data_IF_174296983529
#
_entry.id   IF_174296983529
#
_cell.length_a   1.000
_cell.length_b   1.000
_cell.length_c   1.000
_cell.angle_alpha   90.00
_cell.angle_beta   90.00
_cell.angle_gamma   90.00
#
_symmetry.space_group_name_H-M   'P 1'
#
loop_
_entity.id
_entity.type
_entity.pdbx_description
1 polymer ?
#
# COMPACT_ATOMS: atom_id res chain seq x y z
N UNK A 1 -26.85 76.90 14.44
CA UNK A 1 -25.64 76.32 13.94
C UNK A 1 -25.87 74.68 14.25
N UNK A 2 -25.55 74.33 12.89
CA UNK A 2 -25.56 72.69 13.34
C UNK A 2 -24.48 72.15 13.03
N UNK A 3 -23.86 71.24 13.93
CA UNK A 3 -22.34 70.20 13.84
C UNK A 3 -23.23 68.99 14.17
N UNK A 4 -23.20 68.07 12.81
CA UNK A 4 -24.05 66.76 13.02
C UNK A 4 -22.25 65.86 13.33
N UNK A 5 -22.82 64.83 14.27
CA UNK A 5 -21.68 64.17 14.42
C UNK A 5 -21.89 62.30 13.89
N UNK A 6 -21.71 61.96 12.89
CA UNK A 6 -22.22 60.95 12.47
C UNK A 6 -21.55 59.84 12.49
N UNK A 7 -22.83 59.21 13.66
CA UNK A 7 -22.13 57.90 14.21
C UNK A 7 -22.18 56.55 13.33
N UNK A 8 -21.01 55.89 12.84
CA UNK A 8 -21.62 54.70 12.13
C UNK A 8 -21.64 53.50 13.19
N UNK A 9 -22.89 52.89 13.03
CA UNK A 9 -22.91 51.72 13.74
C UNK A 9 -22.46 50.72 12.77
N UNK A 10 -22.05 49.85 12.71
CA UNK A 10 -21.59 48.64 12.26
C UNK A 10 -22.20 47.91 13.49
N UNK A 11 -23.19 47.38 12.51
CA UNK A 11 -24.13 46.10 12.98
C UNK A 11 -23.15 44.55 12.74
N UNK A 12 -22.67 44.15 13.47
CA UNK A 12 -22.15 42.58 13.00
C UNK A 12 -23.20 41.98 12.91
N UNK A 13 -23.69 41.28 12.37
CA UNK A 13 -23.75 40.06 12.03
C UNK A 13 -23.08 38.57 12.42
N UNK A 14 -23.66 38.40 14.12
CA UNK A 14 -22.54 37.25 13.91
C UNK A 14 -23.55 35.49 13.96
N UNK A 15 -23.39 34.91 12.43
CA UNK A 15 -23.91 33.89 12.02
C UNK A 15 -22.91 32.85 13.13
N UNK A 16 -23.47 32.57 13.93
CA UNK A 16 -22.72 31.53 14.53
C UNK A 16 -22.99 29.80 14.00
N UNK A 17 -21.93 29.75 13.17
CA UNK A 17 -22.24 28.65 12.36
C UNK A 17 -21.38 27.46 13.15
N UNK A 18 -21.95 26.72 13.90
CA UNK A 18 -21.56 25.18 14.81
C UNK A 18 -20.72 24.29 13.36
N UNK A 19 -18.65 24.40 13.77
CA UNK A 19 -18.28 23.99 13.14
C UNK A 19 -18.53 22.14 13.82
N UNK A 20 -19.58 21.37 12.74
CA UNK A 20 -19.30 20.19 12.70
C UNK A 20 -18.00 19.95 12.04
N UNK A 21 -17.07 19.08 12.77
CA UNK A 21 -15.26 18.89 12.09
C UNK A 21 -15.46 17.71 11.36
N UNK A 22 -16.38 17.57 10.17
CA UNK A 22 -16.28 16.94 9.12
C UNK A 22 -14.37 16.34 9.61
N UNK A 23 -14.33 15.55 9.67
CA UNK A 23 -12.84 14.99 8.92
C UNK A 23 -13.28 14.48 7.42
N UNK A 24 -11.87 15.23 7.01
CA UNK A 24 -11.75 14.12 5.52
C UNK A 24 -11.72 13.39 5.40
N UNK A 25 -12.30 12.24 4.38
CA UNK A 25 -12.06 11.16 3.88
C UNK A 25 -11.51 11.16 2.72
N UNK A 26 -9.98 11.54 3.03
CA UNK A 26 -8.61 10.96 2.45
C UNK A 26 -8.91 9.94 1.54
N UNK A 27 -9.79 10.00 0.95
CA UNK A 27 -9.63 8.48 -0.30
C UNK A 27 -8.26 8.83 -1.23
N UNK A 28 -7.42 8.89 -1.13
CA UNK A 28 -6.24 8.21 -2.27
C UNK A 28 -6.31 7.37 -2.72
N UNK A 29 -7.19 7.33 -3.63
CA UNK A 29 -6.90 6.27 -4.91
C UNK A 29 -6.67 6.57 -6.03
N UNK A 30 -5.23 5.69 -5.45
CA UNK A 30 -4.63 5.76 -7.42
C UNK A 30 -5.12 5.08 -7.98
N UNK A 31 -6.67 4.72 -8.21
CA UNK A 31 -7.59 5.00 -9.66
C UNK A 31 -8.06 6.60 -10.13
N UNK A 32 -8.12 7.00 -11.18
CA UNK A 32 -8.97 7.90 -12.09
C UNK A 32 -10.45 7.55 -12.06
N UNK A 33 -11.22 8.50 -10.83
CA UNK A 33 -12.78 8.42 -10.71
C UNK A 33 -13.33 9.42 -11.27
N UNK A 34 -12.86 8.56 -12.71
CA UNK A 34 -14.05 9.18 -13.53
C UNK A 34 -15.87 8.45 -14.03
N UNK A 35 -16.93 9.29 -13.51
CA UNK A 35 -17.79 8.67 -13.34
C UNK A 35 -18.71 7.95 -14.78
N UNK A 36 -18.02 7.94 -15.73
CA UNK A 36 -17.75 7.29 -16.58
C UNK A 36 -16.62 5.97 -17.31
N UNK A 37 -16.09 5.41 -15.65
CA UNK A 37 -14.59 4.45 -16.60
C UNK A 37 -15.81 3.58 -16.95
N UNK A 38 -14.74 3.54 -18.27
CA UNK A 38 -14.85 1.80 -18.69
C UNK A 38 -14.68 0.87 -18.00
N UNK A 39 -15.38 -0.59 -17.59
CA UNK A 39 -15.91 -1.65 -16.80
C UNK A 39 -13.66 -1.66 -16.72
N UNK A 40 -13.24 -1.78 -15.46
CA UNK A 40 -12.15 -2.51 -15.04
C UNK A 40 -11.36 -3.76 -16.19
N UNK A 41 -10.42 -3.42 -17.05
CA UNK A 41 -9.95 -4.41 -17.51
C UNK A 41 -9.35 -4.95 -16.94
N UNK A 42 -9.61 -5.98 -18.03
CA UNK A 42 -8.87 -7.39 -17.36
C UNK A 42 -7.54 -7.78 -17.33
N UNK A 43 -6.57 -7.90 -16.53
CA UNK A 43 -5.48 -8.27 -16.92
C UNK A 43 -5.11 -9.03 -17.30
N UNK A 44 -4.68 -9.70 -18.23
CA UNK A 44 -4.07 -10.42 -18.48
C UNK A 44 -2.48 -11.16 -18.66
N UNK A 45 -1.39 -9.92 -18.20
CA UNK A 45 -0.13 -10.15 -17.83
C UNK A 45 -0.15 -10.47 -16.31
N UNK A 46 0.20 -11.88 -16.28
CA UNK A 46 0.57 -12.65 -14.89
C UNK A 46 2.03 -11.75 -13.99
N UNK A 47 2.47 -11.04 -14.24
CA UNK A 47 3.47 -10.05 -14.04
C UNK A 47 2.43 -9.21 -12.84
N UNK A 48 1.78 -8.43 -13.39
CA UNK A 48 0.61 -7.53 -13.44
C UNK A 48 -0.38 -7.83 -12.43
N UNK A 49 -1.11 -9.04 -12.67
CA UNK A 49 -1.27 -9.75 -11.81
C UNK A 49 -1.32 -10.11 -10.73
N UNK A 50 0.09 -10.87 -10.38
CA UNK A 50 0.34 -10.89 -9.05
C UNK A 50 1.24 -9.59 -8.36
N UNK A 51 1.50 -8.70 -9.49
CA UNK A 51 1.89 -7.63 -8.51
C UNK A 51 0.81 -6.39 -7.63
N UNK A 52 -0.40 -6.50 -8.42
CA UNK A 52 -1.84 -6.23 -7.53
C UNK A 52 -2.05 -6.84 -6.50
N UNK A 53 -1.69 -8.54 -6.24
CA UNK A 53 -2.24 -9.43 -5.47
C UNK A 53 -1.29 -9.19 -3.85
N UNK A 54 0.58 -8.45 -4.24
CA UNK A 54 1.44 -8.68 -3.60
C UNK A 54 1.41 -6.93 -2.79
N UNK A 55 0.67 -6.14 -3.71
CA UNK A 55 0.41 -4.74 -3.30
C UNK A 55 -0.74 -4.75 -1.73
N UNK A 56 -1.83 -5.42 -2.43
CA UNK A 56 -2.91 -6.16 -1.62
C UNK A 56 -1.98 -6.66 -0.40
N UNK A 57 -1.39 -7.56 -0.27
CA UNK A 57 -0.60 -7.98 0.87
C UNK A 57 0.59 -7.09 1.53
N UNK A 58 0.90 -5.51 0.82
CA UNK A 58 1.87 -4.73 1.80
C UNK A 58 0.82 -4.41 2.33
N UNK A 59 -0.06 -3.12 1.98
CA UNK A 59 -1.33 -2.42 2.61
C UNK A 59 -1.65 -3.56 3.57
N UNK A 60 -1.91 -4.62 3.78
CA UNK A 60 -2.17 -5.77 4.88
C UNK A 60 -1.06 -5.94 5.86
N UNK A 61 0.12 -6.10 5.40
CA UNK A 61 0.69 -6.02 6.71
C UNK A 61 1.21 -4.50 6.83
N UNK A 62 1.53 -3.91 6.64
CA UNK A 62 1.54 -2.10 7.00
C UNK A 62 0.14 -2.08 7.90
N UNK A 63 -0.61 -2.27 7.50
CA UNK A 63 -2.04 -1.70 8.83
C UNK A 63 -1.89 -3.25 10.00
N UNK A 64 -1.37 -4.36 9.71
CA UNK A 64 -1.35 -5.11 10.92
C UNK A 64 -0.25 -4.82 12.03
N UNK A 65 1.00 -4.34 11.38
CA UNK A 65 1.97 -3.50 12.25
C UNK A 65 1.53 -2.58 12.62
N UNK A 66 0.93 -1.75 12.27
CA UNK A 66 0.76 -0.29 13.25
C UNK A 66 -0.65 -0.79 14.02
N UNK A 67 -1.36 -1.84 13.59
CA UNK A 67 -2.42 -2.32 14.75
C UNK A 67 -1.63 -3.20 16.31
N UNK A 68 -0.60 -3.56 15.73
CA UNK A 68 -0.05 -4.10 16.48
C UNK A 68 0.91 -2.98 17.71
N UNK A 69 1.52 -1.64 16.96
CA UNK A 69 1.85 -0.98 18.10
C UNK A 69 0.67 0.38 18.32
N UNK A 70 -0.26 -0.28 18.01
CA UNK A 70 -1.80 0.80 19.00
C UNK A 70 -1.54 1.93 17.90
N UNK A 71 -1.20 2.04 16.56
CA UNK A 71 -1.39 3.36 15.22
C UNK A 71 -2.61 2.74 15.14
N UNK A 72 -3.84 2.73 15.80
CA UNK A 72 -5.05 1.91 15.05
C UNK A 72 -5.81 3.20 13.84
N UNK A 73 -5.25 4.46 13.77
CA UNK A 73 -6.38 4.95 12.72
C UNK A 73 -5.22 4.99 11.41
N UNK A 74 -4.18 5.02 11.65
CA UNK A 74 -3.39 4.36 10.21
C UNK A 74 -3.98 2.70 10.00
N UNK A 75 -3.80 2.09 10.97
CA UNK A 75 -4.07 0.47 10.72
C UNK A 75 -5.37 0.93 10.13
N UNK A 76 -6.73 1.30 10.52
CA UNK A 76 -7.80 1.72 9.64
C UNK A 76 -7.62 1.93 8.28
N UNK A 77 -6.70 2.98 8.09
CA UNK A 77 -6.54 3.34 6.80
C UNK A 77 -5.99 2.58 5.99
N UNK A 78 -5.27 1.54 6.16
CA UNK A 78 -4.90 0.58 5.70
C UNK A 78 -5.29 -0.51 4.66
N UNK A 79 -6.52 -0.59 6.16
CA UNK A 79 -7.33 -1.88 5.82
C UNK A 79 -8.54 -1.35 4.22
N UNK A 80 -8.22 0.25 4.41
CA UNK A 80 -9.58 0.73 3.26
C UNK A 80 -8.84 0.63 2.12
N UNK A 81 -7.24 0.58 2.08
CA UNK A 81 -6.59 0.85 0.36
C UNK A 81 -6.87 -0.46 -0.56
N UNK A 82 -6.69 -1.70 -0.07
CA UNK A 82 -6.75 -3.27 -0.74
C UNK A 82 -8.37 -2.89 -1.36
N UNK A 83 -9.16 -2.26 -0.75
CA UNK A 83 -10.42 -2.58 -1.52
C UNK A 83 -10.98 -1.38 -2.34
N UNK A 84 -10.59 -0.04 -1.26
CA UNK A 84 -10.60 0.76 -2.22
C UNK A 84 -9.97 1.45 -3.48
N UNK A 85 -9.06 0.54 -3.88
CA UNK A 85 -7.96 1.14 -5.12
C UNK A 85 -7.76 -0.59 -5.66
N UNK A 86 -7.40 -1.42 -5.35
CA UNK A 86 -7.20 -2.28 -6.10
C UNK A 86 -8.09 -3.90 -6.36
N UNK A 87 -8.98 -4.09 -5.03
CA UNK A 87 -9.59 -5.72 -5.21
C UNK A 87 -10.98 -4.97 -6.17
N UNK A 88 -11.81 -4.26 -6.11
CA UNK A 88 -12.85 -3.86 -6.98
C UNK A 88 -12.10 -4.06 -8.71
N UNK A 89 -11.27 -3.79 -8.92
CA UNK A 89 -10.85 -3.61 -10.58
C UNK A 89 -10.23 -4.84 -10.60
N UNK A 90 -9.64 -5.74 -9.55
CA UNK A 90 -9.19 -7.00 -10.18
C UNK A 90 -10.31 -7.80 -10.11
N UNK A 91 -11.78 -7.71 -9.92
CA UNK A 91 -13.04 -8.75 -9.79
C UNK A 91 -13.11 -9.35 -11.13
N UNK A 92 -12.88 -8.63 -12.67
CA UNK A 92 -13.39 -9.19 -13.70
C UNK A 92 -12.15 -10.36 -14.29
N UNK A 93 -10.80 -9.66 -13.72
CA UNK A 93 -9.60 -10.38 -13.59
C UNK A 93 -9.88 -11.95 -12.71
N UNK A 94 -10.38 -11.96 -11.74
CA UNK A 94 -10.46 -13.41 -11.00
C UNK A 94 -11.55 -13.98 -11.71
N UNK A 95 -12.64 -13.35 -12.14
CA UNK A 95 -13.50 -14.16 -13.17
C UNK A 95 -12.78 -14.70 -14.57
N UNK A 96 -12.30 -14.01 -15.22
CA UNK A 96 -11.50 -14.47 -16.20
C UNK A 96 -10.70 -15.49 -16.12
N UNK A 97 -9.53 -15.30 -15.14
CA UNK A 97 -8.96 -16.78 -14.69
C UNK A 97 -9.26 -17.82 -14.11
N UNK A 98 -10.69 -17.72 -13.51
CA UNK A 98 -11.08 -18.38 -12.84
C UNK A 98 -11.01 -19.02 -11.24
N UNK A 99 -10.23 -17.87 -10.89
CA UNK A 99 -9.57 -17.39 -9.11
C UNK A 99 -10.69 -16.91 -9.03
N UNK A 100 -11.06 -17.58 -7.05
CA UNK A 100 -12.18 -17.56 -6.22
C UNK A 100 -12.55 -16.15 -6.20
N UNK A 101 -11.16 -15.34 -5.99
CA UNK A 101 -11.08 -13.81 -5.19
C UNK A 101 -11.19 -14.10 -3.70
N UNK A 102 -11.36 -13.08 -3.06
CA UNK A 102 -11.34 -13.19 -1.85
C UNK A 102 -11.55 -12.07 -0.87
N UNK A 103 -12.78 -12.07 -1.64
CA UNK A 103 -14.17 -10.17 -0.76
C UNK A 103 -14.28 -10.89 0.83
N UNK A 104 -14.77 -11.72 0.98
CA UNK A 104 -15.07 -12.32 2.44
C UNK A 104 -14.07 -12.14 3.51
N UNK A 105 -12.80 -12.65 2.88
CA UNK A 105 -11.53 -13.16 4.07
C UNK A 105 -11.24 -11.43 4.23
N UNK A 106 -11.06 -10.52 3.49
CA UNK A 106 -10.78 -9.05 3.40
C UNK A 106 -11.88 -8.50 3.83
N UNK A 107 -13.29 -8.43 4.37
CA UNK A 107 -14.37 -7.92 4.71
C UNK A 107 -13.90 -8.35 6.14
N UNK A 108 -14.05 -9.32 6.31
CA UNK A 108 -13.98 -9.77 7.84
C UNK A 108 -12.59 -9.11 8.49
N UNK A 109 -11.46 -9.26 7.58
CA UNK A 109 -10.25 -8.31 8.12
C UNK A 109 -10.39 -6.59 8.93
N UNK A 110 -10.70 -6.08 7.68
CA UNK A 110 -11.12 -4.89 7.63
C UNK A 110 -12.15 -4.92 9.21
N UNK A 111 -13.22 -5.49 8.68
CA UNK A 111 -13.96 -5.38 9.93
C UNK A 111 -13.91 -5.04 11.43
N UNK A 112 -12.69 -5.69 11.39
CA UNK A 112 -12.31 -7.00 12.71
C UNK A 112 -11.55 -5.80 13.45
N UNK A 113 -10.49 -5.45 12.17
CA UNK A 113 -9.36 -3.90 12.23
C UNK A 113 -10.43 -2.33 13.37
N UNK A 114 -11.75 -2.11 12.27
CA UNK A 114 -12.55 -0.91 12.20
C UNK A 114 -13.16 -1.23 13.85
N UNK A 115 -13.64 -2.36 14.01
CA UNK A 115 -14.39 -2.96 15.28
C UNK A 115 -13.33 -2.92 16.68
N UNK A 116 -11.90 -2.81 16.18
CA UNK A 116 -10.85 -2.72 17.54
C UNK A 116 -11.08 -4.06 18.25
N UNK A 117 -11.09 -5.38 17.25
CA UNK A 117 -11.17 -6.51 17.98
C UNK A 117 -9.86 -6.90 18.68
N UNK A 118 -9.54 -7.67 19.17
CA UNK A 118 -8.31 -8.35 19.98
C UNK A 118 -7.07 -8.80 19.12
N UNK A 119 -6.24 -8.72 19.65
CA UNK A 119 -5.11 -8.94 18.34
C UNK A 119 -5.02 -10.10 17.74
N UNK A 120 -5.32 -11.14 18.60
CA UNK A 120 -5.42 -12.39 18.57
C UNK A 120 -6.32 -12.52 17.39
N UNK A 121 -8.16 -12.03 17.60
CA UNK A 121 -8.69 -12.40 16.15
C UNK A 121 -8.39 -11.24 14.80
N UNK A 122 -7.96 -10.51 15.34
CA UNK A 122 -7.15 -9.87 14.09
C UNK A 122 -6.13 -10.70 13.21
N UNK A 123 -5.29 -11.07 13.50
CA UNK A 123 -3.90 -11.90 13.20
C UNK A 123 -4.41 -13.22 12.80
N UNK A 124 -5.58 -14.05 12.92
CA UNK A 124 -6.76 -15.39 13.11
C UNK A 124 -7.39 -14.75 11.28
N UNK A 125 -7.59 -13.38 11.28
CA UNK A 125 -8.52 -13.19 10.12
C UNK A 125 -7.13 -12.58 8.90
N UNK A 126 -6.13 -11.84 9.42
CA UNK A 126 -5.23 -11.92 8.48
C UNK A 126 -4.06 -12.84 8.11
N UNK A 127 -4.38 -13.78 8.96
CA UNK A 127 -3.76 -15.21 8.12
C UNK A 127 -4.92 -15.77 7.24
N UNK A 128 -5.84 -15.52 8.05
CA UNK A 128 -7.10 -16.67 6.93
C UNK A 128 -7.00 -15.71 4.94
N UNK A 129 -6.94 -14.23 5.84
CA UNK A 129 -6.85 -13.56 3.83
C UNK A 129 -5.53 -13.84 3.55
N UNK A 130 -4.37 -14.10 3.61
CA UNK A 130 -3.05 -13.86 3.15
C UNK A 130 -3.12 -15.61 2.57
N UNK A 131 -3.47 -16.62 3.06
CA UNK A 131 -4.19 -17.86 2.11
C UNK A 131 -4.48 -17.38 1.11
N UNK A 132 -5.97 -16.95 1.47
CA UNK A 132 -7.25 -16.88 -0.21
C UNK A 132 -6.06 -16.00 -0.81
N UNK A 133 -5.30 -14.88 -0.80
CA UNK A 133 -4.48 -14.05 -1.49
C UNK A 133 -3.50 -15.36 -2.48
N UNK A 134 -2.97 -15.97 -1.86
CA UNK A 134 -1.61 -16.71 -2.16
C UNK A 134 -2.26 -18.08 -2.89
N UNK A 135 -3.87 -18.60 -2.75
CA UNK A 135 -4.40 -19.26 -3.47
C UNK A 135 -5.20 -18.60 -4.97
N UNK A 136 -4.86 -17.27 -4.66
CA UNK A 136 -5.29 -16.45 -6.20
C UNK A 136 -3.97 -16.56 -7.16
N UNK A 137 -3.10 -16.41 -6.39
CA UNK A 137 -1.84 -16.13 -6.88
C UNK A 137 -1.10 -17.31 -7.92
N UNK A 138 -2.08 -18.83 -7.68
CA UNK A 138 -2.12 -19.51 -8.83
C UNK A 138 -2.47 -19.79 -9.98
N UNK A 139 -3.18 -19.01 -10.33
CA UNK A 139 -4.28 -18.68 -11.29
C UNK A 139 -3.26 -17.93 -12.24
N UNK A 140 -2.20 -18.13 -12.39
CA UNK A 140 -1.32 -17.76 -13.85
C UNK A 140 -1.27 -18.13 -15.29
N UNK A 141 -0.99 -17.84 -15.77
CA UNK A 141 -1.16 -18.66 -17.15
C UNK A 141 -0.13 -19.33 -17.52
N UNK A 142 0.99 -18.80 -17.03
CA UNK A 142 2.41 -19.29 -17.25
C UNK A 142 3.28 -19.76 -15.89
N UNK A 143 3.82 -20.59 -15.62
CA UNK A 143 3.94 -20.73 -14.77
C UNK A 143 5.09 -20.24 -14.00
N UNK A 144 4.55 -19.96 -12.20
CA UNK A 144 5.49 -19.12 -11.53
C UNK A 144 6.88 -19.48 -11.38
N UNK A 145 7.27 -20.51 -11.62
CA UNK A 145 8.38 -21.10 -10.86
C UNK A 145 9.96 -20.38 -11.66
N UNK A 146 10.01 -19.72 -12.37
CA UNK A 146 10.75 -19.28 -12.68
C UNK A 146 11.11 -18.17 -11.62
N UNK A 147 12.69 -18.10 -11.67
CA UNK A 147 13.21 -16.99 -11.17
C UNK A 147 13.18 -15.49 -11.50
N UNK A 148 13.66 -15.30 -12.89
CA UNK A 148 13.61 -14.10 -13.70
C UNK A 148 12.06 -13.85 -13.82
N UNK A 149 11.12 -14.14 -13.65
CA UNK A 149 9.91 -14.04 -13.31
C UNK A 149 9.48 -13.43 -11.59
N UNK A 150 9.98 -14.25 -10.84
CA UNK A 150 10.00 -13.24 -9.35
C UNK A 150 10.79 -12.22 -9.36
N UNK A 151 12.10 -11.94 -9.76
CA UNK A 151 12.48 -10.80 -9.96
C UNK A 151 11.85 -9.47 -10.86
N UNK A 152 11.17 -10.45 -11.85
CA UNK A 152 10.42 -9.08 -12.12
C UNK A 152 9.44 -8.86 -11.56
N UNK A 153 9.02 -9.96 -10.97
CA UNK A 153 7.85 -9.33 -9.74
C UNK A 153 8.22 -8.17 -8.66
N UNK A 154 9.20 -8.49 -8.18
CA UNK A 154 10.44 -7.45 -6.98
C UNK A 154 11.19 -6.49 -7.58
N UNK A 155 10.86 -5.99 -8.86
CA UNK A 155 11.28 -5.28 -9.80
C UNK A 155 9.61 -4.20 -9.96
N UNK A 156 8.89 -4.92 -10.04
CA UNK A 156 7.22 -4.60 -10.50
C UNK A 156 6.82 -3.21 -8.83
N UNK A 157 7.17 -4.57 -8.00
CA UNK A 157 6.83 -3.81 -6.64
C UNK A 157 7.41 -2.50 -5.87
N UNK A 158 8.98 -2.88 -6.39
CA UNK A 158 10.02 -1.47 -6.25
C UNK A 158 9.36 -0.32 -7.00
N UNK A 159 9.49 -0.53 -7.73
CA UNK A 159 8.69 0.58 -9.08
C UNK A 159 7.90 1.69 -8.72
N UNK A 160 6.55 0.57 -7.36
CA UNK A 160 5.54 1.38 -6.81
C UNK A 160 6.11 1.70 -5.97
N UNK A 161 6.36 1.37 -5.04
CA UNK A 161 7.47 1.70 -3.32
C UNK A 161 8.17 3.12 -3.87
N UNK A 162 8.78 3.13 -5.01
CA UNK A 162 9.86 4.25 -5.11
C UNK A 162 8.37 5.85 -5.08
N UNK A 163 7.39 5.61 -5.89
CA UNK A 163 6.33 6.38 -5.99
C UNK A 163 5.74 6.69 -5.51
N UNK A 164 5.27 5.86 -4.22
CA UNK A 164 4.68 6.30 -2.77
C UNK A 164 5.75 6.84 -1.77
N UNK A 165 6.88 6.53 -1.75
CA UNK A 165 8.31 6.79 -0.99
C UNK A 165 8.13 8.30 -1.61
N UNK A 166 7.98 8.64 -3.03
CA UNK A 166 8.38 10.44 -3.21
C UNK A 166 6.87 10.99 -2.92
N UNK A 167 6.13 10.51 -2.90
CA UNK A 167 4.73 11.25 -2.21
C UNK A 167 5.01 11.18 -0.63
N UNK A 168 5.33 10.35 -0.61
CA UNK A 168 5.50 9.88 1.04
C UNK A 168 6.63 10.79 1.96
N UNK A 169 8.12 11.00 0.95
CA UNK A 169 8.87 11.78 2.02
C UNK A 169 9.01 13.18 0.79
N UNK A 170 9.25 14.66 0.79
CA UNK A 170 9.67 15.49 -0.17
C UNK A 170 10.76 16.02 0.57
N UNK A 171 11.98 16.30 -0.03
CA UNK A 171 12.78 17.26 0.55
C UNK A 171 13.27 16.76 2.07
N UNK A 172 13.18 15.48 2.73
CA UNK A 172 13.50 15.15 4.01
C UNK A 172 12.09 15.03 4.56
N UNK A 173 11.56 15.57 4.48
CA UNK A 173 10.23 15.66 5.15
C UNK A 173 9.04 14.45 5.27
N UNK A 174 8.46 14.24 6.16
CA UNK A 174 7.14 13.08 6.03
C UNK A 174 5.69 14.20 5.84
N UNK A 175 5.96 14.28 4.14
CA UNK A 175 4.64 14.86 3.75
C UNK A 175 3.06 13.97 3.53
N UNK A 176 3.32 12.87 3.40
CA UNK A 176 2.30 11.97 3.33
C UNK A 176 3.09 10.16 4.00
N UNK A 177 2.51 10.40 5.56
CA UNK A 177 2.72 9.07 6.59
C UNK A 177 2.40 7.56 6.12
N UNK A 178 1.19 7.95 4.63
CA UNK A 178 0.41 6.46 4.48
C UNK A 178 1.23 5.97 2.93
N UNK A 179 1.84 6.80 2.41
CA UNK A 179 2.67 6.62 0.61
C UNK A 179 3.59 6.08 1.65
N UNK A 180 4.50 6.21 2.34
CA UNK A 180 5.39 6.52 3.05
C UNK A 180 5.80 5.04 3.53
N UNK A 181 4.22 4.49 4.63
CA UNK A 181 4.23 3.39 4.92
C UNK A 181 3.95 2.27 4.14
N UNK A 182 3.13 2.29 2.83
CA UNK A 182 2.99 1.38 1.72
C UNK A 182 4.12 1.03 0.98
N UNK A 183 4.79 2.10 0.65
CA UNK A 183 5.80 1.99 -0.03
C UNK A 183 7.08 1.05 1.02
N UNK A 184 7.27 1.07 2.45
CA UNK A 184 7.32 -0.25 3.23
C UNK A 184 6.46 -1.14 2.96
N UNK A 185 5.59 -1.36 2.85
CA UNK A 185 4.95 -2.55 2.78
C UNK A 185 5.49 -3.11 1.18
N UNK A 186 5.48 -2.53 0.31
CA UNK A 186 5.46 -2.93 -0.86
C UNK A 186 6.94 -3.61 -1.15
N UNK A 187 7.95 -3.03 -0.51
CA UNK A 187 9.54 -3.42 -0.06
C UNK A 187 9.39 -4.37 0.39
N UNK A 188 8.98 -5.06 1.71
CA UNK A 188 8.64 -6.22 2.29
C UNK A 188 8.07 -7.32 1.49
N UNK A 189 7.54 -7.25 0.69
CA UNK A 189 6.73 -7.67 -0.07
C UNK A 189 7.30 -8.18 -1.11
N UNK A 190 8.11 -7.65 -1.45
CA UNK A 190 9.67 -7.40 -2.59
C UNK A 190 10.36 -8.59 -2.05
N UNK A 191 10.80 -8.14 -0.97
CA UNK A 191 11.64 -9.17 -0.17
C UNK A 191 11.15 -10.74 -0.32
N UNK A 192 9.88 -10.66 0.69
CA UNK A 192 9.16 -12.12 1.21
C UNK A 192 8.93 -12.77 -0.29
N UNK A 193 8.76 -12.51 -1.39
CA UNK A 193 8.87 -12.86 -2.63
C UNK A 193 10.00 -13.60 -3.22
N UNK A 194 11.08 -13.44 -2.30
CA UNK A 194 12.34 -14.26 -2.85
C UNK A 194 12.24 -15.44 -1.76
N UNK A 195 11.98 -14.70 -0.76
CA UNK A 195 12.59 -15.63 0.77
C UNK A 195 11.87 -17.18 0.75
N UNK A 196 11.22 -17.22 0.20
CA UNK A 196 9.90 -18.48 -0.09
C UNK A 196 10.55 -19.23 -1.20
N UNK A 197 11.71 -18.66 -2.25
CA UNK A 197 11.79 -19.76 -2.89
C UNK A 197 13.13 -20.67 -2.82
N UNK A 198 12.85 -21.78 -2.75
CA UNK A 198 13.60 -23.31 -2.47
C UNK A 198 14.15 -23.61 -3.50
N UNK A 199 15.18 -23.18 -4.16
CA UNK A 199 16.04 -23.54 -5.32
C UNK A 199 17.27 -24.31 -5.31
N UNK A 200 17.38 -25.23 -5.56
CA UNK A 200 18.29 -26.38 -5.84
C UNK A 200 19.96 -25.49 -6.81
N UNK A 201 18.99 -25.01 -7.34
CA UNK A 201 20.52 -24.30 -8.61
C UNK A 201 21.37 -23.42 -7.43
N UNK A 202 22.64 -23.24 -7.72
CA UNK A 202 23.69 -22.40 -7.13
C UNK A 202 23.82 -20.97 -7.66
N UNK A 203 23.52 -21.04 -8.73
CA UNK A 203 23.39 -19.41 -9.23
C UNK A 203 22.43 -18.68 -9.50
N UNK A 204 21.03 -19.22 -9.42
CA UNK A 204 20.05 -18.95 -8.59
C UNK A 204 19.78 -18.32 -7.07
N UNK A 205 20.40 -19.19 -6.15
CA UNK A 205 20.84 -18.71 -4.94
C UNK A 205 21.41 -17.60 -4.45
N UNK A 206 22.75 -17.52 -5.57
CA UNK A 206 23.40 -16.41 -5.83
C UNK A 206 22.80 -14.73 -6.11
N UNK A 207 22.11 -14.91 -7.17
CA UNK A 207 21.17 -14.04 -7.50
C UNK A 207 20.36 -13.88 -6.61
N UNK A 208 19.62 -14.64 -5.83
CA UNK A 208 18.26 -14.07 -4.98
C UNK A 208 18.81 -13.64 -3.58
N UNK A 209 20.19 -14.14 -3.13
CA UNK A 209 21.18 -13.36 -1.84
C UNK A 209 21.08 -12.02 -2.35
N UNK A 210 22.32 -11.76 -3.73
CA UNK A 210 22.33 -10.42 -3.80
C UNK A 210 21.19 -9.43 -4.15
N UNK A 211 20.40 -9.92 -4.27
CA UNK A 211 18.94 -9.07 -4.82
C UNK A 211 18.57 -8.70 -3.36
N UNK A 212 18.31 -9.92 -2.39
CA UNK A 212 17.97 -9.48 -0.88
C UNK A 212 18.74 -8.69 0.26
N UNK A 213 20.33 -8.73 -0.80
CA UNK A 213 21.50 -7.90 0.09
C UNK A 213 21.22 -6.44 -0.33
N UNK A 214 20.45 -6.00 -1.60
CA UNK A 214 19.91 -5.13 -2.29
C UNK A 214 18.77 -4.40 -1.34
N UNK A 215 17.87 -4.76 -1.36
CA UNK A 215 16.96 -4.55 -0.34
C UNK A 215 16.96 -4.25 0.71
N UNK A 216 18.02 -5.13 1.88
CA UNK A 216 18.25 -4.94 3.33
C UNK A 216 19.06 -3.54 3.44
N UNK A 217 19.95 -3.16 2.08
CA UNK A 217 20.23 -1.89 1.73
C UNK A 217 18.96 -0.87 2.00
N UNK A 218 17.92 -1.03 2.09
CA UNK A 218 16.83 -0.25 1.40
C UNK A 218 16.17 0.48 3.15
N UNK A 219 16.41 -0.76 4.56
CA UNK A 219 15.88 -0.51 4.95
C UNK A 219 16.23 0.85 6.19
N UNK A 220 17.20 1.41 6.22
CA UNK A 220 17.36 2.83 6.42
C UNK A 220 16.65 4.10 6.30
N UNK A 221 15.31 4.00 5.08
CA UNK A 221 14.59 4.40 4.13
C UNK A 221 13.73 4.21 5.49
N UNK A 222 13.49 3.36 6.00
CA UNK A 222 12.18 3.44 6.93
C UNK A 222 12.70 3.01 8.48
N UNK A 223 13.13 4.25 8.81
CA UNK A 223 13.92 4.39 10.72
C UNK A 223 12.82 3.43 11.31
N UNK A 224 11.46 4.25 11.25
CA UNK A 224 10.05 4.17 12.14
C UNK A 224 9.20 3.83 11.30
N UNK A 225 8.09 3.08 11.76
CA UNK A 225 6.52 2.77 10.88
C UNK A 225 6.01 3.93 11.14
N UNK A 226 5.69 4.79 12.06
CA UNK A 226 5.20 5.81 12.66
C UNK A 226 6.21 7.06 12.73
N UNK A 227 7.20 7.75 11.68
CA UNK A 227 7.66 8.56 12.06
C UNK A 227 7.26 10.03 12.62
N UNK A 228 8.70 10.52 13.23
CA UNK A 228 7.61 11.62 14.15
C UNK A 228 9.02 12.92 13.86
N UNK A 229 9.86 12.52 12.97
CA UNK A 229 10.61 13.72 12.41
C UNK A 229 10.88 13.61 11.10
N UNK A 230 11.68 14.18 10.87
CA UNK A 230 12.45 14.29 9.39
C UNK A 230 13.06 13.14 8.92
N UNK A 231 12.92 12.58 7.90
CA UNK A 231 13.20 11.25 7.36
C UNK A 231 14.67 11.58 6.34
N UNK A 232 15.93 11.43 6.35
CA UNK A 232 16.82 11.68 5.41
C UNK A 232 17.14 10.68 4.37
N UNK A 233 15.63 10.65 3.22
CA UNK A 233 15.74 9.46 2.48
C UNK A 233 14.80 9.82 0.90
N UNK A 234 15.32 9.38 -0.20
CA UNK A 234 15.02 10.34 -1.28
C UNK A 234 14.81 8.54 -2.15
N UNK A 235 13.47 8.74 -2.85
CA UNK A 235 13.19 7.49 -3.66
C UNK A 235 14.07 7.69 -4.64
N UNK A 236 14.79 8.29 -4.92
CA UNK A 236 15.73 8.12 -5.84
C UNK A 236 16.91 6.64 -5.28
N UNK A 237 17.01 6.52 -4.13
CA UNK A 237 17.77 5.14 -3.83
C UNK A 237 17.19 4.18 -3.90
N UNK A 238 15.72 3.44 -3.90
CA UNK A 238 14.72 3.03 -4.43
C UNK A 238 15.08 2.26 -5.98
N UNK A 239 14.98 3.70 -6.92
CA UNK A 239 15.31 3.54 -7.99
C UNK A 239 16.63 3.22 -8.18
N UNK A 240 17.74 3.56 -7.71
CA UNK A 240 18.96 3.11 -8.09
C UNK A 240 18.84 1.57 -7.69
N UNK A 241 18.75 0.88 -6.51
CA UNK A 241 18.27 -0.44 -6.22
C UNK A 241 17.70 -1.06 -7.27
N UNK A 242 16.75 -0.78 -7.87
CA UNK A 242 15.70 -1.08 -9.22
C UNK A 242 16.66 -1.71 -10.26
N UNK A 243 17.78 -0.38 -10.55
CA UNK A 243 18.95 -0.61 -11.42
C UNK A 243 20.17 -1.14 -11.36
N UNK A 244 20.38 -1.76 -10.00
CA UNK A 244 21.09 -2.84 -9.65
C UNK A 244 20.31 -4.41 -10.01
N UNK A 245 19.01 -4.33 -9.80
CA UNK A 245 18.31 -5.26 -9.63
C UNK A 245 18.40 -5.95 -10.96
N UNK A 246 18.32 -4.57 -11.57
CA UNK A 246 17.87 -5.13 -13.13
C UNK A 246 19.41 -5.81 -13.89
N UNK A 247 20.45 -5.96 -13.67
CA UNK A 247 21.54 -6.59 -13.93
C UNK A 247 22.20 -7.87 -13.38
N UNK A 248 21.45 -7.94 -12.69
CA UNK A 248 21.55 -9.73 -11.55
C UNK A 248 20.58 -10.51 -13.15
#
# INVERSE_FOLDING_TARGET
MKKNILGIIILSFLISYSVVASHPDESHSHGNKHENAPSPAIITNDNEYLTNLNLMKGHLWVGIELYKTSSIDNAKMHMKHPKSELYGDMVPTFKARGAPGFATELENLSSSVQSEESIKIVNDRYSNLFVAISKNEEFITQGNDSIDKKIKLVISLLEIAAKEYAIGIVNGKVENVYEYQDALGFTTMAKNNLLDINTKNINNKLRISKIIDILNFLLPLWPELVPNSNIDGDARTIIDAIEKIKKI
#
